data_IF_054799539020
#
_entry.id   IF_054799539020
#
_cell.length_a   1.000
_cell.length_b   1.000
_cell.length_c   1.000
_cell.angle_alpha   90.00
_cell.angle_beta   90.00
_cell.angle_gamma   90.00
#
_symmetry.space_group_name_H-M   'P 1'
#
loop_
_entity.id
_entity.type
_entity.pdbx_description
1 polymer ?
#
# COMPACT_ATOMS: atom_id res chain seq x y z
N UNK A 1 18.69 23.29 -7.48
CA UNK A 1 19.07 21.88 -7.44
C UNK A 1 18.15 20.77 -6.08
N UNK A 2 18.58 20.00 -6.43
CA UNK A 2 17.48 18.94 -5.61
C UNK A 2 18.51 18.50 -4.34
N UNK A 3 18.21 18.29 -2.54
CA UNK A 3 19.11 18.05 -1.68
C UNK A 3 19.87 16.66 -2.32
N UNK A 4 19.57 15.51 -3.36
CA UNK A 4 20.04 14.52 -3.95
C UNK A 4 21.28 14.65 -5.01
N UNK A 5 21.17 15.51 -5.60
CA UNK A 5 21.94 15.98 -6.49
C UNK A 5 21.11 16.22 -7.79
N UNK A 6 19.85 15.31 -8.07
CA UNK A 6 19.36 15.55 -9.28
C UNK A 6 18.72 16.68 -9.52
N UNK A 7 18.84 16.78 -11.38
CA UNK A 7 18.25 17.92 -11.94
C UNK A 7 16.91 18.01 -11.82
N UNK A 8 15.99 19.60 -12.29
CA UNK A 8 14.75 19.17 -12.45
C UNK A 8 13.65 18.41 -13.12
N UNK A 9 14.44 17.72 -14.01
CA UNK A 9 13.75 16.66 -15.04
C UNK A 9 13.94 15.44 -14.91
N UNK A 10 15.02 15.20 -13.58
CA UNK A 10 15.32 13.66 -13.26
C UNK A 10 14.33 13.01 -12.03
N UNK A 11 13.83 12.00 -12.42
CA UNK A 11 13.39 11.06 -11.52
C UNK A 11 14.20 10.55 -10.55
N UNK A 12 13.46 10.84 -9.50
CA UNK A 12 14.46 9.23 -8.04
C UNK A 12 14.47 8.22 -8.91
N UNK A 13 15.96 7.42 -8.57
CA UNK A 13 15.90 5.89 -9.11
C UNK A 13 14.53 5.20 -8.38
N UNK A 14 14.28 4.46 -9.31
CA UNK A 14 12.83 3.43 -8.97
C UNK A 14 13.01 2.14 -8.85
N UNK A 15 13.36 1.32 -8.14
CA UNK A 15 13.23 -0.07 -7.84
C UNK A 15 12.33 -1.36 -7.15
N UNK A 16 12.00 -2.41 -7.96
CA UNK A 16 11.00 -3.30 -7.75
C UNK A 16 11.62 -4.17 -7.62
N UNK A 17 11.48 -4.38 -6.19
CA UNK A 17 12.11 -6.02 -6.18
C UNK A 17 10.51 -7.06 -5.62
N UNK A 18 10.47 -8.05 -6.61
CA UNK A 18 8.99 -8.92 -6.59
C UNK A 18 9.21 -10.06 -5.74
N UNK A 19 8.56 -10.81 -4.62
CA UNK A 19 8.90 -11.87 -4.22
C UNK A 19 9.66 -11.24 -2.79
N UNK A 20 9.32 -10.44 -2.23
CA UNK A 20 9.91 -10.02 -1.07
C UNK A 20 8.70 -10.39 0.12
N UNK A 21 7.18 -10.56 0.74
CA UNK A 21 7.28 -11.59 1.42
C UNK A 21 6.32 -12.50 1.07
N UNK A 22 7.24 -13.50 1.40
CA UNK A 22 7.06 -15.18 1.01
C UNK A 22 5.63 -15.90 1.78
N UNK A 23 4.92 -15.29 2.11
CA UNK A 23 3.70 -15.51 2.66
C UNK A 23 2.43 -14.80 1.90
N UNK A 24 2.77 -13.85 1.56
CA UNK A 24 1.63 -12.81 0.89
C UNK A 24 1.53 -13.70 -0.75
N UNK A 25 0.04 -13.52 -1.44
CA UNK A 25 0.08 -14.07 -2.52
C UNK A 25 1.10 -13.34 -3.70
N UNK A 26 1.11 -11.87 -3.63
CA UNK A 26 2.00 -11.26 -4.30
C UNK A 26 2.73 -10.64 -3.32
N UNK A 27 3.49 -9.79 -3.24
CA UNK A 27 4.70 -8.68 -2.54
C UNK A 27 5.40 -8.48 -3.47
N UNK A 28 5.75 -6.77 -3.28
CA UNK A 28 6.77 -6.21 -4.04
C UNK A 28 7.35 -5.29 -2.75
N UNK A 29 8.47 -5.29 -2.73
CA UNK A 29 9.68 -3.82 -2.33
C UNK A 29 9.64 -2.92 -3.47
N UNK A 30 8.89 -1.57 -3.30
CA UNK A 30 9.27 -0.57 -4.50
C UNK A 30 10.16 0.61 -3.64
N UNK A 31 11.31 1.10 -3.84
CA UNK A 31 12.09 1.86 -3.82
C UNK A 31 12.06 3.38 -4.44
N UNK A 32 11.82 4.42 -4.10
CA UNK A 32 12.03 5.53 -5.04
C UNK A 32 12.99 6.76 -4.29
N UNK A 33 13.98 6.30 -4.59
CA UNK A 33 14.96 7.30 -3.71
C UNK A 33 15.66 6.76 -2.45
N UNK A 34 15.06 7.72 -1.43
CA UNK A 34 14.91 7.05 0.16
C UNK A 34 13.94 6.46 0.11
N UNK A 35 12.58 6.55 -0.05
CA UNK A 35 11.33 6.10 -0.09
C UNK A 35 11.16 4.76 -0.40
N UNK A 36 10.64 4.04 0.52
CA UNK A 36 10.79 2.15 0.39
C UNK A 36 9.17 1.83 0.98
N UNK A 37 8.66 1.10 0.07
CA UNK A 37 7.35 0.68 0.54
C UNK A 37 7.21 -0.64 0.24
N UNK A 38 6.63 -1.61 0.97
CA UNK A 38 6.12 -2.76 1.37
C UNK A 38 4.74 -3.25 0.59
N UNK A 39 4.44 -3.76 -0.15
CA UNK A 39 3.03 -3.34 -0.91
C UNK A 39 2.98 -5.41 -1.16
N UNK A 40 1.80 -5.24 -0.86
CA UNK A 40 1.19 -6.81 -0.61
C UNK A 40 -0.18 -7.20 -0.89
N UNK A 41 -0.14 -8.59 -1.68
CA UNK A 41 -1.82 -8.71 -2.11
C UNK A 41 -1.80 -10.14 -1.68
N UNK A 42 -3.18 -10.17 -1.41
CA UNK A 42 -3.48 -11.39 -1.07
C UNK A 42 -5.11 -12.16 -1.74
N UNK A 43 -5.34 -13.25 -2.22
CA UNK A 43 -6.64 -13.39 -2.35
C UNK A 43 -7.24 -14.63 -1.81
N UNK A 44 -8.63 -14.18 -1.51
CA UNK A 44 -9.46 -14.94 -0.99
C UNK A 44 -10.54 -15.62 -1.28
N UNK A 45 -10.70 -16.66 -1.45
CA UNK A 45 -11.89 -17.08 -2.31
C UNK A 45 -13.20 -17.14 -1.67
N UNK A 46 -13.38 -15.98 -1.05
CA UNK A 46 -14.69 -15.81 -0.06
C UNK A 46 -14.71 -14.30 -0.20
N UNK A 47 -16.31 -13.74 -0.31
CA UNK A 47 -16.34 -12.17 -0.34
C UNK A 47 -16.82 -11.60 1.29
N UNK A 48 -16.93 -10.57 1.54
CA UNK A 48 -17.85 -10.05 3.05
C UNK A 48 -19.07 -10.42 2.49
N UNK A 49 -19.84 -11.32 3.65
CA UNK A 49 -21.12 -10.94 3.63
C UNK A 49 -21.92 -10.25 3.30
N UNK A 50 -22.05 -8.84 2.97
CA UNK A 50 -22.87 -7.98 2.58
C UNK A 50 -22.95 -8.41 0.72
N UNK A 51 -21.44 -8.85 0.60
CA UNK A 51 -21.64 -9.00 -1.21
C UNK A 51 -21.66 -10.81 -1.77
N UNK A 52 -22.14 -11.61 -0.46
CA UNK A 52 -22.49 -12.68 -1.54
C UNK A 52 -24.15 -13.24 -1.92
N UNK A 53 -23.52 -13.34 -3.05
CA UNK A 53 -24.57 -13.93 -3.76
C UNK A 53 -25.00 -13.02 -4.54
N UNK A 54 -24.24 -12.08 -5.21
CA UNK A 54 -24.27 -10.89 -6.15
C UNK A 54 -23.22 -11.42 -7.49
N UNK A 55 -22.58 -12.47 -7.07
CA UNK A 55 -21.71 -13.18 -8.58
C UNK A 55 -20.46 -12.10 -8.91
N UNK A 56 -19.82 -11.21 -8.00
CA UNK A 56 -19.33 -10.49 -8.21
C UNK A 56 -17.69 -10.33 -6.55
N UNK A 57 -16.65 -10.12 -7.10
CA UNK A 57 -15.58 -10.01 -5.79
C UNK A 57 -15.45 -8.23 -4.93
N UNK A 58 -14.74 -8.70 -4.67
CA UNK A 58 -14.60 -7.90 -3.76
C UNK A 58 -13.28 -7.20 -3.78
N UNK A 59 -12.37 -5.54 -3.40
CA UNK A 59 -11.13 -5.54 -2.92
C UNK A 59 -11.51 -4.17 -2.04
N UNK A 60 -10.53 -4.56 -1.44
CA UNK A 60 -10.23 -3.51 -0.54
C UNK A 60 -8.80 -3.58 0.06
N UNK A 61 -8.20 -2.22 0.08
CA UNK A 61 -6.85 -1.88 0.40
C UNK A 61 -6.97 -1.64 1.99
N UNK A 62 -5.39 -1.97 2.37
CA UNK A 62 -5.04 -1.24 3.50
C UNK A 62 -3.95 -0.44 3.81
N UNK A 63 -3.19 0.49 4.49
CA UNK A 63 -1.89 1.63 4.38
C UNK A 63 -1.49 1.80 5.87
N UNK A 64 -0.42 1.41 6.33
CA UNK A 64 0.53 2.60 7.31
C UNK A 64 1.79 2.38 7.17
N UNK A 65 1.93 3.35 8.18
CA UNK A 65 3.76 3.77 8.19
C UNK A 65 3.96 2.77 9.43
N UNK A 66 5.19 1.88 9.13
CA UNK A 66 5.75 1.78 10.44
C UNK A 66 6.41 2.55 11.12
N UNK A 67 6.46 2.61 12.98
CA UNK A 67 6.82 3.14 13.50
C UNK A 67 8.10 4.06 13.73
N UNK A 68 8.78 2.88 12.64
CA UNK A 68 10.55 3.36 12.62
C UNK A 68 10.27 4.11 11.34
N UNK A 69 9.95 4.41 10.75
CA UNK A 69 9.61 5.00 9.16
C UNK A 69 10.15 6.80 9.43
N UNK A 70 9.70 7.48 10.35
CA UNK A 70 9.97 8.31 10.08
C UNK A 70 10.92 8.87 11.44
N UNK A 71 11.78 10.43 11.43
CA UNK A 71 12.73 10.42 12.34
C UNK A 71 12.13 10.52 13.65
N UNK A 72 10.84 10.60 13.81
CA UNK A 72 10.05 10.18 15.27
C UNK A 72 9.34 8.88 15.01
N UNK A 73 8.92 7.96 16.32
CA UNK A 73 8.21 6.93 15.91
C UNK A 73 6.85 7.33 16.00
N UNK A 74 6.35 6.99 14.68
CA UNK A 74 5.14 6.68 14.43
C UNK A 74 3.77 5.62 15.56
N UNK A 75 3.22 5.63 16.22
CA UNK A 75 2.35 4.75 16.84
C UNK A 75 1.25 4.47 15.84
N UNK A 76 1.40 3.04 16.12
CA UNK A 76 0.64 2.12 15.05
C UNK A 76 -0.93 2.79 15.09
N UNK A 77 -1.88 1.82 14.13
CA UNK A 77 -2.97 2.67 13.84
C UNK A 77 -3.64 1.60 14.84
N UNK A 78 -3.34 0.31 14.45
CA UNK A 78 -3.72 -0.74 15.90
C UNK A 78 -3.74 -0.62 17.04
N UNK A 79 -2.74 0.04 17.88
CA UNK A 79 -2.47 0.15 19.12
C UNK A 79 -3.52 1.95 19.47
N UNK A 80 -3.79 2.54 18.83
CA UNK A 80 -4.53 3.88 18.62
C UNK A 80 -5.93 3.24 18.61
N UNK A 81 -6.64 2.36 18.42
CA UNK A 81 -7.34 1.74 18.19
C UNK A 81 -8.52 1.74 16.98
N UNK A 82 -8.20 3.04 15.98
CA UNK A 82 -7.96 3.61 14.82
C UNK A 82 -7.46 4.37 13.64
N UNK A 83 -7.48 3.87 12.58
CA UNK A 83 -6.43 4.38 11.50
C UNK A 83 -6.90 6.03 11.73
N UNK A 84 -5.54 7.33 11.95
CA UNK A 84 -6.01 8.48 11.76
C UNK A 84 -6.60 8.98 10.08
N UNK A 85 -7.23 10.05 9.77
CA UNK A 85 -7.41 10.85 8.76
C UNK A 85 -6.89 10.16 7.59
N UNK A 86 -5.36 11.03 7.57
CA UNK A 86 -4.45 10.70 6.21
C UNK A 86 -4.41 9.15 6.01
N UNK A 87 -4.17 8.26 6.83
CA UNK A 87 -4.21 7.12 6.72
C UNK A 87 -5.58 6.04 5.75
N UNK A 88 -6.85 6.73 6.31
CA UNK A 88 -8.23 6.59 5.69
C UNK A 88 -7.92 7.18 4.02
N UNK A 89 -7.83 8.27 3.94
CA UNK A 89 -7.53 8.41 2.30
C UNK A 89 -6.72 7.91 1.95
N UNK A 90 -5.39 7.56 2.22
CA UNK A 90 -4.37 6.89 1.08
C UNK A 90 -4.65 5.63 1.06
N UNK A 91 -5.56 4.53 2.14
CA UNK A 91 -6.64 3.40 1.78
C UNK A 91 -7.76 3.72 0.69
N UNK A 92 -8.79 4.91 0.47
CA UNK A 92 -9.58 4.63 -0.25
C UNK A 92 -8.80 5.31 -1.56
N UNK A 93 -8.20 5.63 -2.34
CA UNK A 93 -7.45 6.19 -2.74
C UNK A 93 -6.85 4.63 -3.66
N UNK A 94 -6.07 3.75 -2.80
CA UNK A 94 -5.18 2.59 -3.33
C UNK A 94 -6.61 1.69 -3.88
N UNK A 95 -7.42 1.78 -3.30
CA UNK A 95 -8.09 0.74 -3.43
C UNK A 95 -9.39 1.02 -4.40
N UNK A 96 -9.71 2.00 -4.79
CA UNK A 96 -10.41 2.92 -6.21
C UNK A 96 -9.06 3.00 -7.29
N UNK A 97 -7.65 3.09 -6.98
CA UNK A 97 -7.37 3.27 -8.47
C UNK A 97 -6.76 1.65 -8.53
N UNK A 98 -7.00 0.72 -7.53
CA UNK A 98 -6.83 -0.57 -8.33
C UNK A 98 -8.12 -1.28 -8.20
N UNK A 99 -9.13 -0.89 -8.08
CA UNK A 99 -10.78 -1.44 -8.56
C UNK A 99 -10.83 -1.12 -10.28
N UNK A 100 -10.07 -0.41 -10.95
CA UNK A 100 -9.99 0.23 -12.64
C UNK A 100 -9.62 -0.98 -12.82
N UNK A 101 -8.57 -1.82 -12.79
CA UNK A 101 -7.75 -2.90 -12.95
C UNK A 101 -7.95 -4.31 -12.94
N UNK A 102 -8.53 -4.40 -11.85
CA UNK A 102 -9.45 -5.75 -11.61
C UNK A 102 -10.57 -5.94 -12.08
N UNK A 103 -11.07 -7.57 -12.11
CA UNK A 103 -12.08 -8.14 -12.97
C UNK A 103 -12.89 -8.70 -11.74
N UNK A 104 -13.57 -7.92 -12.09
CA UNK A 104 -14.98 -8.63 -9.98
C UNK A 104 -15.72 -9.59 -11.08
#
# INVERSE_FOLDING_TARGET
MRHDGRGPGELRPVTVEPGFVGSADGSVLISCGGTRVICTASVEESVPRWMMGKGTGWLTAEYGMLPASTGERKQRDVSRGRPDGRTVEIQRLIGRSLRGVVDF
#
